data_IF_999849107626
#
_entry.id   IF_999849107626
#
_cell.length_a   1.000
_cell.length_b   1.000
_cell.length_c   1.000
_cell.angle_alpha   90.00
_cell.angle_beta   90.00
_cell.angle_gamma   90.00
#
_symmetry.space_group_name_H-M   'P 1'
#
loop_
_entity.id
_entity.type
_entity.pdbx_description
1 polymer ?
#
# COMPACT_ATOMS: atom_id res chain seq x y z
N UNK A 1 -2.17 32.40 -0.65
CA UNK A 1 -1.48 31.44 -0.39
C UNK A 1 -1.55 30.09 -0.50
N UNK A 2 -0.88 29.21 -1.97
CA UNK A 2 -0.66 27.92 -2.53
C UNK A 2 0.17 27.44 -1.38
N UNK A 3 -0.50 26.57 -0.56
CA UNK A 3 0.19 26.01 0.14
C UNK A 3 0.67 24.62 -0.32
N UNK A 4 0.45 24.12 -2.09
CA UNK A 4 0.87 23.49 -2.60
C UNK A 4 2.36 23.35 -2.72
N UNK A 5 2.99 25.22 -3.12
CA UNK A 5 4.23 25.05 -3.65
C UNK A 5 5.01 25.69 -3.16
N UNK A 6 4.63 25.68 -1.70
CA UNK A 6 5.96 26.29 -0.05
C UNK A 6 7.05 25.10 -0.21
N UNK A 7 8.23 25.93 -0.27
CA UNK A 7 9.07 25.47 0.10
C UNK A 7 9.89 25.16 1.27
N UNK A 8 9.93 24.40 1.87
CA UNK A 8 10.48 24.07 3.07
C UNK A 8 10.57 24.52 4.17
N UNK A 9 11.45 25.73 4.06
CA UNK A 9 11.58 27.16 5.06
C UNK A 9 10.30 27.71 5.55
N UNK A 10 9.58 28.02 4.25
CA UNK A 10 7.92 28.63 4.90
C UNK A 10 7.08 27.60 5.26
N UNK A 11 7.23 26.00 4.97
CA UNK A 11 6.37 25.14 5.63
C UNK A 11 7.30 25.09 7.13
N UNK A 12 8.79 25.07 7.65
CA UNK A 12 8.82 25.06 8.97
C UNK A 12 8.46 26.22 9.58
N UNK A 13 8.32 27.79 9.05
CA UNK A 13 7.65 28.83 9.70
C UNK A 13 6.26 28.85 10.11
N UNK A 14 5.27 27.95 8.84
CA UNK A 14 4.44 27.61 9.11
C UNK A 14 3.53 27.32 10.20
N UNK A 15 4.36 25.84 10.62
CA UNK A 15 4.37 25.18 11.89
C UNK A 15 4.91 25.95 13.19
N UNK A 16 6.28 26.04 12.97
CA UNK A 16 6.89 26.49 14.18
C UNK A 16 6.09 27.37 15.13
N UNK A 17 6.43 26.81 16.63
CA UNK A 17 5.36 27.63 18.02
C UNK A 17 3.93 27.73 17.39
N UNK A 18 3.52 26.76 16.75
CA UNK A 18 2.12 26.27 16.80
C UNK A 18 1.57 24.89 16.87
N UNK A 19 0.41 24.77 17.52
CA UNK A 19 -0.21 23.53 17.54
C UNK A 19 -0.62 22.63 16.43
N UNK A 20 -0.08 21.92 15.84
CA UNK A 20 -0.98 21.54 14.70
C UNK A 20 -1.41 20.09 15.29
N UNK A 21 -2.61 19.87 14.49
CA UNK A 21 -3.21 18.61 14.26
C UNK A 21 -2.82 18.30 13.04
N UNK A 22 -2.62 16.20 12.61
CA UNK A 22 -2.59 15.62 11.76
C UNK A 22 -3.72 14.90 11.60
N UNK A 23 -4.55 14.73 10.60
CA UNK A 23 -5.39 13.61 10.16
C UNK A 23 -4.39 12.42 9.34
N UNK A 24 -4.76 11.47 10.22
CA UNK A 24 -4.22 10.33 9.29
C UNK A 24 -3.42 9.93 10.28
N UNK A 25 -2.86 8.30 9.51
CA UNK A 25 -1.44 7.06 10.67
C UNK A 25 -0.82 6.32 9.29
N UNK A 26 -0.61 7.28 8.12
CA UNK A 26 0.52 6.35 7.60
C UNK A 26 1.57 7.26 7.09
N UNK A 27 2.32 6.76 5.76
CA UNK A 27 3.74 7.47 5.32
C UNK A 27 3.91 8.87 5.57
N UNK A 28 3.09 10.04 4.86
CA UNK A 28 2.75 11.40 5.12
C UNK A 28 2.53 11.75 5.98
N UNK A 29 1.59 11.11 7.18
CA UNK A 29 1.05 11.55 8.53
C UNK A 29 2.47 11.64 9.17
N UNK A 30 2.83 10.15 9.16
CA UNK A 30 3.94 10.28 10.34
C UNK A 30 5.29 11.13 10.47
N UNK A 31 5.56 10.66 9.09
CA UNK A 31 6.69 12.10 8.67
C UNK A 31 6.16 13.32 9.04
N UNK A 32 5.48 14.17 8.76
CA UNK A 32 4.92 15.66 9.32
C UNK A 32 5.12 15.60 10.67
N UNK A 33 4.40 14.36 10.93
CA UNK A 33 4.23 14.25 12.69
C UNK A 33 5.73 14.52 13.08
N UNK A 34 6.77 13.61 12.71
CA UNK A 34 7.77 13.99 13.40
C UNK A 34 8.71 15.19 12.68
N UNK A 35 8.27 15.79 11.76
CA UNK A 35 8.88 17.37 11.30
C UNK A 35 8.42 18.06 12.58
N UNK A 36 7.14 18.18 12.84
CA UNK A 36 6.74 18.98 13.65
C UNK A 36 7.42 18.63 14.94
N UNK A 37 7.47 17.19 15.54
CA UNK A 37 8.11 17.20 16.94
C UNK A 37 9.34 17.92 16.57
N UNK A 38 10.15 17.62 15.71
CA UNK A 38 11.59 18.42 15.99
C UNK A 38 11.66 19.26 15.63
N UNK A 39 10.69 20.13 15.27
CA UNK A 39 10.62 21.93 15.03
C UNK A 39 10.23 22.71 16.39
N UNK A 40 9.03 21.91 17.05
CA UNK A 40 8.38 22.50 18.27
C UNK A 40 8.74 21.71 19.38
N UNK A 41 9.00 20.87 19.65
CA UNK A 41 9.19 19.54 20.89
C UNK A 41 8.11 19.38 21.64
N UNK A 42 7.79 19.03 22.84
CA UNK A 42 7.07 19.23 23.79
C UNK A 42 6.24 19.97 23.92
N UNK A 43 6.57 21.64 23.90
CA UNK A 43 6.50 22.71 24.00
C UNK A 43 5.09 23.31 23.13
N UNK A 44 5.03 22.89 22.09
CA UNK A 44 4.01 22.99 21.25
C UNK A 44 3.46 21.57 20.37
N UNK A 45 2.79 20.58 20.86
CA UNK A 45 3.13 19.39 20.60
C UNK A 45 2.11 19.02 19.17
N UNK A 46 2.55 18.02 18.15
CA UNK A 46 1.76 17.72 17.22
C UNK A 46 0.59 16.55 17.94
N UNK A 47 -0.55 16.41 17.59
CA UNK A 47 -1.25 15.74 17.64
C UNK A 47 -2.02 15.13 16.50
N UNK A 48 -1.89 14.11 16.47
CA UNK A 48 -2.27 13.00 15.04
C UNK A 48 -3.89 12.27 15.62
N UNK A 49 -4.73 12.84 14.53
CA UNK A 49 -6.36 12.21 14.72
C UNK A 49 -5.88 10.70 14.16
N UNK A 50 -6.56 9.51 14.38
CA UNK A 50 -5.93 8.13 14.25
C UNK A 50 -7.38 7.30 13.87
N UNK A 51 -8.01 7.62 12.66
CA UNK A 51 -9.19 6.90 12.30
C UNK A 51 -8.66 5.15 12.48
N UNK A 52 -8.26 4.93 12.16
CA UNK A 52 -8.04 3.79 11.29
C UNK A 52 -6.63 3.16 12.10
N UNK A 53 -6.00 2.03 12.84
CA UNK A 53 -4.93 1.86 13.44
C UNK A 53 -4.23 0.78 12.38
N UNK A 54 -2.92 1.31 12.54
CA UNK A 54 -2.30 0.43 11.18
C UNK A 54 -0.43 -0.24 12.02
N UNK A 55 -0.23 -1.30 11.30
CA UNK A 55 1.05 -2.14 11.58
C UNK A 55 2.17 -1.05 11.23
N UNK A 56 2.45 0.23 11.60
CA UNK A 56 3.77 0.67 11.17
C UNK A 56 4.64 0.02 12.11
N UNK A 57 6.25 0.21 10.92
CA UNK A 57 7.00 -1.08 11.46
C UNK A 57 8.24 -0.19 11.74
N UNK A 58 9.44 -0.02 12.67
CA UNK A 58 10.27 0.52 12.53
C UNK A 58 11.84 0.28 11.96
N UNK A 59 11.34 -0.73 11.42
CA UNK A 59 12.49 -1.71 10.15
C UNK A 59 12.04 -3.10 9.44
N UNK A 60 12.42 -3.05 8.49
CA UNK A 60 11.88 -4.19 7.87
C UNK A 60 12.88 -5.91 8.16
N UNK A 61 12.73 -5.52 9.30
CA UNK A 61 13.58 -6.83 10.44
C UNK A 61 13.08 -7.21 11.39
N UNK A 62 12.46 -8.62 11.56
CA UNK A 62 11.66 -9.33 12.76
C UNK A 62 12.17 -10.27 13.38
N UNK A 63 12.32 -10.26 14.55
CA UNK A 63 13.40 -11.43 15.48
C UNK A 63 14.70 -11.56 14.60
N UNK A 64 15.29 -10.85 13.98
CA UNK A 64 16.24 -10.92 13.49
C UNK A 64 16.56 -11.08 11.89
N UNK A 65 14.51 -11.54 10.95
CA UNK A 65 14.43 -12.55 9.63
C UNK A 65 14.49 -11.47 9.01
N UNK A 66 14.52 -10.33 7.94
CA UNK A 66 13.99 -9.79 7.07
C UNK A 66 12.71 -10.35 6.50
N UNK A 67 11.60 -9.02 6.78
CA UNK A 67 9.75 -9.36 6.77
C UNK A 67 9.97 -9.73 4.62
N UNK A 68 10.72 -9.70 4.23
CA UNK A 68 11.17 -10.11 2.47
C UNK A 68 11.20 -11.51 2.45
N UNK A 69 11.69 -11.91 3.31
CA UNK A 69 11.97 -13.38 3.15
C UNK A 69 10.65 -14.34 3.81
N UNK A 70 9.53 -13.97 4.53
CA UNK A 70 8.44 -14.10 4.80
C UNK A 70 7.13 -13.72 3.48
N UNK A 71 7.57 -12.61 2.68
CA UNK A 71 6.19 -12.49 2.57
C UNK A 71 6.57 -12.22 0.47
N UNK A 72 7.89 -12.10 0.43
CA UNK A 72 8.34 -11.43 -0.85
C UNK A 72 9.46 -12.53 -1.84
N UNK A 73 8.86 -13.65 -1.85
CA UNK A 73 9.82 -14.65 -1.94
C UNK A 73 8.28 -16.14 -2.64
N UNK A 74 9.10 -16.70 -3.80
CA UNK A 74 7.57 -17.71 -4.25
C UNK A 74 6.91 -18.95 -3.60
N UNK A 75 7.95 -18.79 -1.94
CA UNK A 75 7.56 -19.45 -1.28
C UNK A 75 6.49 -19.35 -0.65
N UNK A 76 6.37 -18.09 -0.36
CA UNK A 76 5.16 -17.38 0.42
C UNK A 76 4.42 -17.28 -0.24
N UNK A 77 3.98 -16.59 -1.68
CA UNK A 77 2.97 -17.14 -2.80
C UNK A 77 2.69 -18.19 -2.78
N UNK A 78 2.87 -19.26 -2.34
CA UNK A 78 2.13 -20.68 -2.35
C UNK A 78 1.24 -20.53 -1.01
N UNK A 79 1.52 -19.99 -0.26
CA UNK A 79 0.33 -19.82 1.02
C UNK A 79 -1.10 -18.66 0.76
N UNK A 80 -1.07 -18.42 -0.31
CA UNK A 80 -1.88 -17.30 -0.78
C UNK A 80 -2.44 -18.15 -2.34
N UNK A 81 -4.31 -18.19 -2.24
CA UNK A 81 -4.60 -18.58 -3.50
C UNK A 81 -4.09 -16.99 -4.70
N UNK A 82 -3.50 -17.85 -5.52
CA UNK A 82 -3.56 -16.61 -6.68
C UNK A 82 -4.43 -16.64 -8.23
N UNK A 83 -4.84 -15.13 -8.66
CA UNK A 83 -5.19 -15.53 -9.38
C UNK A 83 -4.96 -16.02 -10.77
N UNK A 84 -5.48 -17.00 -11.55
CA UNK A 84 -5.52 -18.12 -12.29
C UNK A 84 -4.91 -19.14 -12.21
N UNK A 85 -4.43 -19.33 -10.76
CA UNK A 85 -3.80 -20.04 -10.50
C UNK A 85 -4.41 -21.61 -11.01
N UNK A 86 -3.84 -22.93 -11.33
CA UNK A 86 -4.17 -24.45 -11.20
C UNK A 86 -4.67 -24.80 -9.72
N UNK A 87 -5.51 -25.70 -9.94
CA UNK A 87 -6.04 -26.81 -8.88
C UNK A 87 -4.60 -26.90 -7.86
N UNK A 88 -3.89 -27.86 -8.38
CA UNK A 88 -2.67 -27.93 -7.68
C UNK A 88 -2.04 -26.83 -6.41
N UNK A 89 -1.58 -25.54 -7.24
CA UNK A 89 -1.60 -24.12 -6.71
C UNK A 89 -2.37 -23.76 -5.63
N UNK A 90 -3.82 -24.27 -5.74
CA UNK A 90 -4.92 -23.81 -4.87
C UNK A 90 -5.06 -24.57 -3.64
N UNK A 91 -4.53 -26.21 -4.22
CA UNK A 91 -5.23 -27.03 -3.02
C UNK A 91 -3.41 -26.53 -2.21
N UNK A 92 -2.01 -26.33 -2.50
CA UNK A 92 -1.13 -26.20 -2.02
C UNK A 92 -1.48 -24.55 -1.03
N UNK A 93 -1.87 -23.88 -1.87
CA UNK A 93 -2.74 -22.46 -0.83
C UNK A 93 -3.68 -22.88 0.35
N UNK A 94 -4.30 -23.21 -0.04
CA UNK A 94 -5.25 -23.77 0.98
C UNK A 94 -4.46 -24.68 2.33
N UNK A 95 -3.38 -26.03 1.83
CA UNK A 95 -2.87 -26.73 2.88
C UNK A 95 -1.91 -25.87 3.65
N UNK A 96 -1.58 -24.94 2.92
CA UNK A 96 0.00 -24.06 3.84
C UNK A 96 -0.89 -22.68 4.26
N UNK A 97 -1.69 -22.00 4.24
CA UNK A 97 -2.84 -21.19 4.60
C UNK A 97 -2.80 -20.86 6.46
N UNK A 98 -2.50 -22.27 7.20
CA UNK A 98 -2.16 -21.67 8.59
C UNK A 98 -0.40 -21.21 8.52
N UNK A 99 0.42 -21.52 7.67
CA UNK A 99 1.92 -21.08 7.63
C UNK A 99 1.78 -19.50 7.24
N UNK A 100 0.78 -19.06 6.71
CA UNK A 100 0.77 -17.95 6.57
C UNK A 100 0.54 -16.53 8.01
N UNK A 101 -0.84 -17.46 8.83
CA UNK A 101 -1.30 -16.88 9.56
C UNK A 101 0.04 -17.03 10.82
N UNK A 102 0.55 -18.28 11.25
CA UNK A 102 1.93 -18.12 11.92
C UNK A 102 3.05 -17.05 11.34
N UNK A 103 3.12 -16.89 10.19
CA UNK A 103 4.22 -15.52 9.79
C UNK A 103 3.39 -14.42 10.34
N UNK A 104 2.27 -14.24 10.21
CA UNK A 104 1.38 -12.87 10.90
C UNK A 104 1.67 -12.85 12.13
N UNK A 105 1.15 -13.68 12.94
CA UNK A 105 1.59 -13.39 14.69
C UNK A 105 3.21 -13.49 15.22
N UNK A 106 3.86 -14.29 14.18
CA UNK A 106 5.64 -14.10 14.42
C UNK A 106 5.65 -12.70 14.34
N UNK A 107 5.26 -11.92 13.28
CA UNK A 107 5.68 -10.65 12.99
C UNK A 107 4.70 -9.33 13.78
N UNK A 108 3.93 -9.95 14.14
CA UNK A 108 2.54 -9.03 14.98
C UNK A 108 3.41 -9.44 16.49
N UNK A 109 3.86 -10.42 17.11
CA UNK A 109 4.70 -10.37 18.48
C UNK A 109 5.93 -9.42 18.37
N UNK A 110 6.76 -9.50 17.29
CA UNK A 110 7.99 -8.85 17.51
C UNK A 110 7.35 -7.42 17.37
N UNK A 111 6.76 -6.32 16.69
CA UNK A 111 6.08 -5.85 16.84
C UNK A 111 5.77 -5.03 17.95
N UNK A 112 4.60 -5.76 18.59
CA UNK A 112 4.05 -5.58 19.80
C UNK A 112 5.22 -5.84 21.23
N UNK A 113 6.16 -6.20 20.90
CA UNK A 113 7.24 -6.37 22.27
C UNK A 113 8.11 -4.96 21.80
N UNK A 114 8.80 -4.84 20.50
CA UNK A 114 9.31 -4.27 20.17
C UNK A 114 9.03 -2.16 20.44
N UNK A 115 7.52 -2.46 19.62
CA UNK A 115 6.96 -0.61 19.34
C UNK A 115 6.14 -0.55 20.48
N UNK A 116 5.81 0.31 21.53
CA UNK A 116 4.93 0.62 22.85
C UNK A 116 3.30 0.80 21.99
N UNK A 117 2.97 0.23 20.89
CA UNK A 117 1.85 0.33 20.37
C UNK A 117 0.93 0.40 21.72
N UNK A 118 0.95 -0.88 22.66
CA UNK A 118 0.11 -1.08 23.39
C UNK A 118 -0.41 0.23 24.39
N UNK A 119 1.08 0.50 24.90
CA UNK A 119 0.69 1.44 26.07
C UNK A 119 0.02 3.23 25.44
N UNK A 120 -0.35 3.36 24.10
CA UNK A 120 -0.65 4.44 23.36
C UNK A 120 -1.93 3.98 22.85
N UNK A 121 -2.53 2.68 22.88
CA UNK A 121 -4.20 2.09 21.95
C UNK A 121 -3.61 2.05 20.62
N UNK A 122 -2.78 1.70 19.94
CA UNK A 122 -2.10 2.16 18.35
C UNK A 122 -2.19 0.23 18.04
N UNK A 123 -2.89 -0.80 18.59
CA UNK A 123 -3.00 -1.49 17.95
C UNK A 123 -3.61 -1.85 17.11
N UNK A 124 -3.78 -2.40 15.70
CA UNK A 124 -5.01 -2.71 15.08
C UNK A 124 -5.66 -3.87 14.81
N UNK A 125 -6.62 -3.64 14.33
CA UNK A 125 -7.70 -5.06 14.70
C UNK A 125 -7.28 -6.24 13.82
N UNK A 126 -6.69 -6.02 12.54
CA UNK A 126 -6.80 -6.55 11.07
C UNK A 126 -5.13 -6.95 11.71
N UNK A 127 -4.69 -8.35 10.68
CA UNK A 127 -3.45 -8.79 10.95
C UNK A 127 -2.48 -8.55 10.34
N UNK A 128 -1.14 -8.66 10.59
CA UNK A 128 -0.21 -8.06 9.67
C UNK A 128 -0.12 -8.16 8.23
N UNK A 129 -0.45 -9.50 8.00
CA UNK A 129 -0.24 -9.79 6.68
C UNK A 129 -1.63 -9.07 5.87
N UNK A 130 -2.60 -9.00 6.76
CA UNK A 130 -3.80 -7.94 5.79
C UNK A 130 -3.39 -6.47 5.26
N UNK A 131 -2.66 -6.12 6.29
CA UNK A 131 -1.94 -4.98 6.31
C UNK A 131 -1.12 -4.86 4.99
N UNK A 132 0.08 -5.79 5.20
CA UNK A 132 0.83 -6.31 3.87
C UNK A 132 0.25 -5.99 3.05
N UNK A 133 -1.32 -6.97 2.55
CA UNK A 133 -1.91 -7.42 1.20
C UNK A 133 -2.61 -6.17 0.82
N UNK A 134 -3.21 -4.97 2.02
CA UNK A 134 -3.61 -4.01 1.21
C UNK A 134 -2.90 -2.80 0.77
N UNK A 135 -1.64 -3.08 1.03
CA UNK A 135 -0.19 -1.87 1.21
C UNK A 135 -0.53 -0.74 2.32
N UNK A 136 -0.92 -0.94 3.33
CA UNK A 136 -1.61 -0.04 4.08
C UNK A 136 -0.51 -0.73 5.77
N UNK A 137 0.71 0.03 5.58
CA UNK A 137 1.85 -0.20 6.08
C UNK A 137 2.93 0.52 6.11
N UNK A 138 3.29 1.21 6.68
CA UNK A 138 4.90 1.85 6.54
C UNK A 138 6.13 2.02 7.75
N UNK A 139 7.25 2.44 7.49
CA UNK A 139 8.08 2.71 7.87
C UNK A 139 8.33 3.79 8.85
N UNK A 140 7.86 3.52 10.03
CA UNK A 140 8.19 4.85 10.77
C UNK A 140 9.58 5.85 11.42
N UNK A 141 9.81 6.95 11.29
CA UNK A 141 10.37 7.87 10.99
C UNK A 141 11.51 7.65 12.85
N UNK A 142 12.59 7.71 11.91
CA UNK A 142 13.21 6.81 12.95
C UNK A 142 12.95 7.85 14.57
N UNK A 143 12.91 6.93 15.65
CA UNK A 143 13.08 7.89 17.08
C UNK A 143 11.22 8.10 17.34
N UNK A 144 10.31 8.27 16.18
CA UNK A 144 8.99 8.39 16.72
C UNK A 144 8.69 7.97 17.92
N UNK A 145 8.26 6.50 18.52
CA UNK A 145 7.81 6.60 19.56
C UNK A 145 8.47 7.71 20.70
N UNK A 146 9.96 7.85 20.58
CA UNK A 146 10.66 8.52 21.91
C UNK A 146 9.63 9.55 21.57
N UNK A 147 9.92 10.36 20.45
CA UNK A 147 8.96 11.47 20.60
C UNK A 147 7.22 11.34 21.07
N UNK A 148 6.93 10.24 20.47
CA UNK A 148 5.39 10.47 21.66
C UNK A 148 5.60 9.93 23.21
N UNK A 149 7.05 9.16 23.66
CA UNK A 149 7.24 9.08 25.10
C UNK A 149 7.76 10.80 25.55
N UNK A 150 8.27 11.25 24.89
CA UNK A 150 8.62 12.80 25.04
C UNK A 150 7.18 13.85 25.52
N UNK A 151 6.39 13.63 25.01
CA UNK A 151 5.24 13.93 24.44
C UNK A 151 5.30 15.04 23.82
N UNK A 152 5.89 15.19 22.79
CA UNK A 152 6.30 16.22 20.98
C UNK A 152 5.48 15.67 20.17
N UNK A 153 4.84 14.44 20.28
CA UNK A 153 3.79 13.87 19.72
C UNK A 153 2.52 12.79 20.38
N UNK A 154 1.37 13.54 20.72
CA UNK A 154 0.38 12.89 21.03
C UNK A 154 -0.54 11.81 19.90
N UNK A 155 -1.05 11.07 20.11
CA UNK A 155 -1.56 10.16 19.46
C UNK A 155 -2.74 9.95 19.70
N UNK A 156 -3.71 10.38 19.49
CA UNK A 156 -5.67 10.02 19.37
C UNK A 156 -6.21 9.35 18.97
N UNK A 157 -6.35 8.29 19.33
CA UNK A 157 -7.12 7.29 18.09
C UNK A 157 -9.03 7.88 18.38
N UNK A 158 -9.60 8.03 17.17
CA UNK A 158 -11.08 8.62 16.96
C UNK A 158 -11.17 8.23 15.90
N UNK A 159 -12.62 7.83 15.84
CA UNK A 159 -13.36 7.56 14.45
C UNK A 159 -13.70 8.63 13.72
N UNK A 160 -14.23 9.41 14.29
CA UNK A 160 -14.68 10.78 13.63
C UNK A 160 -14.55 12.18 15.33
N UNK A 161 -14.20 13.79 14.18
CA UNK A 161 -14.20 14.70 14.95
C UNK A 161 -14.89 15.86 14.62
N UNK A 162 -14.93 17.19 15.37
CA UNK A 162 -15.57 18.17 14.84
C UNK A 162 -15.00 19.68 15.06
N UNK A 163 -15.30 20.76 14.05
CA UNK A 163 -14.20 21.37 14.36
C UNK A 163 -15.04 22.54 15.19
N UNK A 164 -13.93 22.95 15.97
CA UNK A 164 -14.93 24.10 16.48
C UNK A 164 -13.43 25.21 16.89
N UNK A 165 -14.02 26.54 17.51
CA UNK A 165 -13.37 27.68 16.95
C UNK A 165 -12.11 27.73 16.90
N UNK A 166 -11.57 27.04 17.93
CA UNK A 166 -9.78 27.07 18.64
C UNK A 166 -9.58 25.92 18.35
N UNK A 167 -9.77 24.75 17.72
CA UNK A 167 -8.97 23.57 17.44
C UNK A 167 -10.52 22.67 17.14
N UNK A 168 -10.63 21.42 17.43
CA UNK A 168 -11.49 19.87 16.95
C UNK A 168 -11.74 19.47 18.43
N UNK A 169 -12.78 18.88 18.54
CA UNK A 169 -13.40 17.99 19.36
C UNK A 169 -13.86 16.96 19.05
N UNK A 170 -13.19 15.83 19.53
CA UNK A 170 -12.87 13.88 19.20
C UNK A 170 -14.11 13.62 19.84
N UNK A 171 -14.57 12.74 18.87
CA UNK A 171 -15.86 11.30 19.44
C UNK A 171 -15.53 10.81 20.86
N UNK A 172 -16.44 11.67 21.99
CA UNK A 172 -16.13 11.03 22.98
C UNK A 172 -15.30 11.68 23.82
N UNK A 173 -14.94 12.57 23.30
CA UNK A 173 -14.16 13.44 24.73
C UNK A 173 -14.65 14.56 24.94
N UNK A 174 -14.64 14.93 26.41
CA UNK A 174 -15.03 16.25 27.08
C UNK A 174 -14.32 17.93 26.62
N UNK A 175 -13.25 17.32 26.41
CA UNK A 175 -12.68 18.87 26.61
C UNK A 175 -11.93 18.78 24.87
N UNK A 176 -11.96 19.92 24.41
CA UNK A 176 -11.09 20.20 22.61
C UNK A 176 -9.94 20.24 22.66
N UNK A 177 -9.36 19.31 21.78
CA UNK A 177 -7.96 19.73 21.42
C UNK A 177 -7.45 21.07 20.35
N UNK A 178 -6.86 21.76 20.94
CA UNK A 178 -6.47 23.40 20.78
C UNK A 178 -5.81 23.25 19.35
N UNK A 179 -5.60 24.39 18.04
CA UNK A 179 -5.32 23.59 17.40
C UNK A 179 -4.92 25.07 16.48
N UNK A 180 -3.41 25.35 16.15
CA UNK A 180 -3.79 26.55 14.96
C UNK A 180 -3.69 26.46 13.66
N UNK A 181 -3.09 24.72 13.16
CA UNK A 181 -2.95 24.83 11.92
C UNK A 181 -3.28 22.78 11.93
N UNK A 182 -4.40 22.66 11.30
CA UNK A 182 -4.87 20.94 10.79
C UNK A 182 -4.45 20.88 9.44
N UNK A 183 -3.95 19.21 9.26
CA UNK A 183 -3.46 19.08 7.82
C UNK A 183 -3.91 17.47 7.79
N UNK A 184 -4.62 17.71 7.12
CA UNK A 184 -5.17 16.17 6.06
C UNK A 184 -4.09 15.63 5.65
N UNK A 185 -3.78 14.74 6.05
CA UNK A 185 -2.52 13.60 5.83
C UNK A 185 -3.40 12.09 5.60
N UNK A 186 -4.75 11.94 4.74
CA UNK A 186 -5.27 11.38 4.24
C UNK A 186 -5.48 10.35 3.33
N UNK A 187 -4.61 10.73 2.01
CA UNK A 187 -4.39 10.13 0.92
C UNK A 187 -4.98 10.96 -0.12
N UNK A 188 -5.02 10.51 -0.90
CA UNK A 188 -5.27 10.99 -2.30
C UNK A 188 -6.80 9.97 -3.30
N UNK A 189 -7.40 10.76 -3.94
CA UNK A 189 -8.51 10.49 -4.33
C UNK A 189 -8.13 9.37 -6.44
N UNK A 190 -7.60 8.61 -6.32
CA UNK A 190 -6.95 8.11 -7.92
C UNK A 190 -8.13 8.05 -8.42
N UNK A 191 -8.81 7.16 -8.16
CA UNK A 191 -10.17 7.50 -8.82
C UNK A 191 -10.76 8.84 -9.66
N UNK A 192 -10.62 10.05 -8.98
CA UNK A 192 -11.52 10.66 -9.40
C UNK A 192 -10.31 11.44 -10.01
N UNK A 193 -9.50 11.47 -9.91
CA UNK A 193 -7.94 11.94 -10.64
C UNK A 193 -8.22 10.83 -12.29
N UNK A 194 -8.71 9.77 -12.30
CA UNK A 194 -8.66 8.92 -13.71
C UNK A 194 -10.58 9.23 -14.07
N UNK A 195 -10.78 9.45 -13.59
CA UNK A 195 -12.11 10.65 -14.25
C UNK A 195 -11.91 11.51 -14.66
N UNK A 196 -11.83 12.17 -14.33
CA UNK A 196 -11.48 13.71 -14.57
C UNK A 196 -10.63 13.88 -15.91
N UNK A 197 -9.45 13.22 -16.04
CA UNK A 197 -8.69 12.64 -17.15
C UNK A 197 -10.01 12.25 -19.23
N UNK A 198 -10.96 12.12 -18.33
CA UNK A 198 -11.57 11.83 -19.83
C UNK A 198 -12.71 13.24 -19.61
N UNK A 199 -13.34 13.59 -21.15
CA UNK A 199 -14.75 14.67 -21.25
C UNK A 199 -15.96 13.46 -21.07
N UNK A 200 -15.80 12.57 -22.41
CA UNK A 200 -16.82 11.71 -22.34
C UNK A 200 -17.60 11.31 -20.90
N UNK A 201 -18.66 11.55 -21.04
CA UNK A 201 -19.45 10.89 -19.55
C UNK A 201 -19.68 9.11 -19.42
N UNK A 202 -19.15 8.79 -20.42
CA UNK A 202 -19.70 7.10 -20.68
C UNK A 202 -17.78 7.11 -20.18
N UNK A 203 -16.96 7.25 -20.70
CA UNK A 203 -15.45 7.22 -20.30
C UNK A 203 -15.55 7.38 -18.71
N UNK A 204 -15.55 8.34 -18.89
CA UNK A 204 -15.62 9.17 -16.50
C UNK A 204 -16.51 7.98 -15.80
N UNK A 205 -17.54 6.79 -16.09
CA UNK A 205 -18.53 6.24 -15.31
C UNK A 205 -17.73 4.93 -15.77
N UNK A 206 -16.66 4.27 -16.93
CA UNK A 206 -16.60 2.96 -16.55
C UNK A 206 -15.10 2.73 -16.33
N UNK A 207 -13.94 3.86 -16.52
CA UNK A 207 -12.45 3.99 -16.06
C UNK A 207 -12.50 2.98 -14.74
N UNK A 208 -12.61 3.61 -13.71
CA UNK A 208 -12.63 2.67 -12.78
C UNK A 208 -13.91 1.93 -11.61
N UNK A 209 -14.61 1.42 -12.74
CA UNK A 209 -15.66 1.12 -12.04
C UNK A 209 -16.59 1.16 -11.22
N UNK A 210 -17.35 0.11 -10.38
CA UNK A 210 -18.26 0.65 -9.26
C UNK A 210 -17.21 0.69 -8.59
N UNK A 211 -17.76 1.33 -7.31
CA UNK A 211 -16.63 1.64 -5.58
C UNK A 211 -16.61 0.08 -4.99
N UNK A 212 -17.36 -0.55 -5.22
CA UNK A 212 -17.36 -2.39 -4.65
C UNK A 212 -16.63 -3.41 -5.23
N UNK A 213 -15.58 -2.46 -7.00
CA UNK A 213 -14.86 -3.55 -7.11
C UNK A 213 -13.81 -3.32 -7.02
N UNK A 214 -12.42 -3.56 -7.67
CA UNK A 214 -11.01 -3.05 -8.48
C UNK A 214 -11.79 -2.40 -9.36
N UNK A 215 -10.09 -1.51 -9.72
CA UNK A 215 -10.18 -0.70 -11.02
C UNK A 215 -9.94 -1.84 -11.88
N UNK A 216 -10.78 -1.48 -13.38
CA UNK A 216 -10.78 -2.91 -14.04
C UNK A 216 -9.90 -2.85 -15.18
N UNK A 217 -8.90 -3.16 -14.75
CA UNK A 217 -7.21 -3.15 -15.43
C UNK A 217 -6.72 -4.14 -15.62
N UNK A 218 -6.73 -5.01 -16.90
CA UNK A 218 -5.93 -5.98 -17.10
C UNK A 218 -4.82 -5.72 -16.99
N UNK A 219 -3.71 -6.97 -16.61
CA UNK A 219 -2.68 -6.66 -15.87
C UNK A 219 -2.34 -5.40 -15.00
N UNK A 220 -3.35 -4.92 -14.61
CA UNK A 220 -3.31 -3.31 -14.01
C UNK A 220 -2.69 -2.32 -14.33
N UNK A 221 -2.74 -2.51 -16.19
CA UNK A 221 -2.95 -1.61 -17.31
C UNK A 221 -3.54 -1.13 -18.12
N UNK A 222 -4.60 -2.18 -19.11
CA UNK A 222 -5.21 -2.06 -19.95
C UNK A 222 -6.57 -2.40 -19.27
N UNK A 223 -7.64 -0.98 -19.74
CA UNK A 223 -8.65 -0.99 -19.38
C UNK A 223 -9.28 -2.04 -20.97
N UNK A 224 -10.25 -2.87 -20.38
CA UNK A 224 -10.60 -3.55 -21.71
C UNK A 224 -11.68 -3.17 -22.56
N UNK A 225 -12.32 -2.30 -22.20
CA UNK A 225 -13.26 -1.46 -22.72
C UNK A 225 -12.89 -0.06 -23.44
N UNK A 226 -12.17 0.67 -22.86
CA UNK A 226 -11.29 1.45 -23.68
C UNK A 226 -9.91 1.70 -24.25
N UNK A 227 -9.86 1.60 -25.65
CA UNK A 227 -9.46 1.54 -26.90
C UNK A 227 -8.25 2.50 -26.46
N UNK A 228 -6.85 2.17 -27.20
CA UNK A 228 -5.77 3.30 -27.24
C UNK A 228 -5.26 3.43 -25.88
N UNK A 229 -5.78 3.10 -24.53
CA UNK A 229 -5.03 3.49 -23.49
C UNK A 229 -4.16 2.32 -22.42
N UNK A 230 -3.61 2.60 -21.73
CA UNK A 230 -2.98 2.19 -21.16
C UNK A 230 -2.69 3.42 -19.53
N UNK A 231 -2.75 2.51 -18.59
CA UNK A 231 -2.73 2.99 -17.29
C UNK A 231 -1.65 2.64 -16.50
N UNK A 232 -0.40 3.31 -15.77
CA UNK A 232 0.73 2.69 -15.37
C UNK A 232 0.70 3.39 -14.05
N UNK A 233 1.11 2.91 -12.91
CA UNK A 233 1.10 3.20 -11.46
C UNK A 233 -0.31 3.20 -10.66
N UNK A 234 -1.41 2.63 -11.57
CA UNK A 234 -2.96 3.02 -10.93
C UNK A 234 -2.52 1.66 -9.38
N UNK A 235 -2.05 0.97 -9.62
CA UNK A 235 -2.16 -0.27 -8.44
C UNK A 235 -0.44 -0.21 -7.80
N UNK A 236 -0.36 -1.18 -6.52
CA UNK A 236 0.83 -0.40 -5.82
C UNK A 236 1.32 -1.64 -5.16
N UNK A 237 2.35 -1.15 -4.60
CA UNK A 237 3.32 -2.40 -4.30
C UNK A 237 4.31 -1.98 -2.83
N UNK A 238 5.14 -3.13 -3.01
CA UNK A 238 6.59 -1.77 -1.86
C UNK A 238 7.35 -1.06 -2.22
N UNK A 239 7.76 -1.25 -3.24
CA UNK A 239 8.08 -0.35 -4.31
C UNK A 239 7.35 0.08 -5.63
N UNK A 240 6.57 0.69 -5.80
CA UNK A 240 5.84 1.73 -7.24
C UNK A 240 6.83 1.80 -8.25
N UNK A 241 7.66 2.30 -8.31
CA UNK A 241 8.68 2.62 -9.14
C UNK A 241 9.40 1.30 -9.91
N UNK A 242 9.14 0.24 -9.08
CA UNK A 242 9.73 -1.13 -9.53
C UNK A 242 8.71 -1.70 -10.24
N UNK A 243 7.47 -1.25 -10.05
CA UNK A 243 6.40 -2.41 -10.60
C UNK A 243 5.78 -1.38 -11.73
N UNK A 244 6.17 0.46 -11.74
CA UNK A 244 5.73 0.74 -12.81
C UNK A 244 6.88 0.67 -13.97
N UNK A 245 8.36 0.08 -13.82
CA UNK A 245 8.98 -0.11 -14.81
C UNK A 245 8.73 -1.56 -15.30
N UNK A 246 8.42 -2.53 -14.59
CA UNK A 246 7.97 -3.58 -15.22
C UNK A 246 6.72 -3.78 -16.12
N UNK A 247 5.52 -2.76 -15.36
CA UNK A 247 4.70 -2.71 -16.82
C UNK A 247 5.17 -2.08 -17.96
N UNK A 248 5.44 -0.54 -17.52
CA UNK A 248 6.31 0.02 -18.44
C UNK A 248 6.85 -1.18 -20.27
N UNK A 249 7.93 -1.85 -19.67
CA UNK A 249 8.19 -2.99 -20.70
C UNK A 249 7.34 -3.97 -21.16
N UNK A 250 6.32 -4.38 -19.98
CA UNK A 250 5.25 -5.10 -20.70
C UNK A 250 4.36 -4.77 -21.44
N UNK A 251 4.33 -3.33 -21.41
CA UNK A 251 2.83 -2.62 -22.45
C UNK A 251 4.25 -1.64 -23.43
N UNK A 252 5.42 -1.57 -23.52
CA UNK A 252 6.34 -1.53 -24.58
C UNK A 252 6.59 -2.70 -25.15
N UNK A 253 6.43 -3.72 -25.51
CA UNK A 253 6.29 -5.15 -26.23
C UNK A 253 5.42 -5.31 -26.53
N UNK A 254 4.28 -5.23 -25.95
CA UNK A 254 2.37 -4.92 -26.77
C UNK A 254 3.04 -3.97 -27.49
N UNK A 255 3.23 -3.11 -27.41
CA UNK A 255 3.12 -1.88 -28.54
C UNK A 255 4.21 -2.04 -29.76
N UNK A 256 4.90 -2.99 -29.41
CA UNK A 256 6.41 -3.71 -30.50
C UNK A 256 5.66 -4.79 -31.21
N UNK A 257 4.56 -5.24 -31.46
CA UNK A 257 3.52 -5.97 -31.23
C UNK A 257 4.18 -7.43 -30.84
N UNK A 258 5.15 -7.43 -30.01
CA UNK A 258 6.15 -8.86 -29.02
C UNK A 258 5.04 -10.08 -28.85
N UNK A 259 3.99 -9.46 -28.20
CA UNK A 259 2.41 -10.57 -28.22
C UNK A 259 1.32 -10.00 -28.22
N UNK A 260 0.35 -10.42 -28.65
CA UNK A 260 -1.48 -9.67 -28.40
C UNK A 260 -2.06 -10.24 -27.18
N UNK A 261 -2.95 -8.79 -26.54
CA UNK A 261 -3.87 -9.47 -25.80
C UNK A 261 -5.04 -10.24 -26.29
N UNK A 262 -5.19 -11.28 -25.15
CA UNK A 262 -6.40 -12.04 -25.09
C UNK A 262 -7.51 -10.75 -25.61
N UNK A 263 -8.89 -11.61 -25.83
CA UNK A 263 -9.48 -10.80 -26.21
C UNK A 263 -10.51 -10.86 -24.98
N UNK A 264 -11.52 -9.78 -24.88
CA UNK A 264 -12.34 -8.56 -24.30
C UNK A 264 -12.64 -9.76 -23.05
N UNK A 265 -13.46 -10.91 -23.47
CA UNK A 265 -13.90 -11.89 -22.34
C UNK A 265 -13.09 -12.40 -21.20
N UNK A 266 -11.85 -12.56 -22.30
CA UNK A 266 -10.93 -13.41 -21.11
C UNK A 266 -10.07 -11.90 -20.23
N UNK A 267 -9.50 -11.44 -20.58
CA UNK A 267 -9.23 -9.97 -19.53
C UNK A 267 -10.51 -9.84 -18.54
N UNK A 268 -11.65 -9.57 -19.11
CA UNK A 268 -12.74 -9.04 -17.70
C UNK A 268 -12.72 -10.33 -17.08
N UNK A 269 -12.79 -11.43 -17.01
CA UNK A 269 -12.67 -12.91 -16.60
C UNK A 269 -11.35 -12.38 -15.56
N UNK A 270 -10.11 -12.50 -16.17
CA UNK A 270 -8.83 -12.27 -15.37
C UNK A 270 -8.93 -11.00 -14.37
N UNK A 271 -9.28 -9.67 -14.52
CA UNK A 271 -10.06 -8.76 -13.69
C UNK A 271 -10.97 -8.95 -11.99
N UNK A 272 -11.82 -10.29 -12.77
CA UNK A 272 -12.61 -10.90 -11.58
C UNK A 272 -11.98 -11.67 -10.67
N UNK A 273 -10.83 -12.40 -11.65
CA UNK A 273 -9.94 -13.64 -10.35
C UNK A 273 -9.15 -12.41 -9.80
N UNK A 274 -8.72 -11.57 -10.04
CA UNK A 274 -7.88 -10.28 -9.17
C UNK A 274 -8.82 -9.71 -8.50
N UNK A 275 -9.89 -9.29 -8.44
CA UNK A 275 -10.93 -8.80 -7.76
C UNK A 275 -11.25 -9.89 -6.59
N UNK A 276 -11.57 -10.86 -6.56
CA UNK A 276 -11.67 -11.95 -5.90
C UNK A 276 -10.65 -11.73 -5.16
N UNK A 277 -9.71 -12.10 -5.24
CA UNK A 277 -8.10 -12.00 -4.60
C UNK A 277 -7.93 -10.93 -3.35
N UNK A 278 -8.08 -9.56 -4.40
CA UNK A 278 -8.08 -8.53 -3.47
C UNK A 278 -8.72 -8.48 -2.11
N UNK A 279 -10.21 -8.57 -2.58
CA UNK A 279 -11.50 -9.21 -1.89
C UNK A 279 -10.68 -9.88 -0.35
N UNK A 280 -10.18 -10.68 -0.95
CA UNK A 280 -9.75 -12.04 -0.10
C UNK A 280 -8.96 -11.89 1.09
N UNK A 281 -7.70 -10.91 0.35
CA UNK A 281 -6.33 -11.09 1.50
C UNK A 281 -6.05 -9.68 1.96
N UNK A 282 -6.97 -8.71 1.36
CA UNK A 282 -6.75 -7.20 1.67
C UNK A 282 -7.97 -7.08 2.76
N UNK A 283 -9.10 -7.29 3.29
CA UNK A 283 -10.09 -7.47 3.99
C UNK A 283 -11.13 -6.41 3.11
N UNK A 284 -12.39 -6.57 3.56
CA UNK A 284 -13.30 -6.46 2.83
C UNK A 284 -14.20 -5.05 2.64
N UNK A 285 -13.79 -4.08 2.99
CA UNK A 285 -13.30 -2.15 2.86
C UNK A 285 -13.06 -1.77 1.24
N UNK A 286 -13.81 -1.26 0.51
CA UNK A 286 -12.92 -0.22 -0.63
C UNK A 286 -11.68 0.21 -0.50
N UNK A 287 -11.36 0.91 0.68
CA UNK A 287 -10.30 1.71 1.08
C UNK A 287 -9.20 0.49 0.90
N UNK A 288 -9.14 -0.84 1.05
CA UNK A 288 -8.19 -1.86 1.31
C UNK A 288 -7.99 -2.12 -0.18
N UNK A 289 -8.92 -3.21 -0.85
CA UNK A 289 -9.09 -3.68 -2.18
C UNK A 289 -8.42 -3.13 -2.98
N UNK A 290 -8.94 -1.77 -2.92
CA UNK A 290 -9.31 -0.75 -4.32
C UNK A 290 -8.23 -0.37 -4.41
N UNK A 291 -6.91 0.34 -3.74
CA UNK A 291 -5.67 0.06 -4.35
C UNK A 291 -4.58 -0.95 -5.63
N UNK A 292 -5.75 -2.38 -5.21
CA UNK A 292 -4.59 -3.57 -6.09
C UNK A 292 -3.32 -3.72 -5.45
N UNK A 293 -3.40 -3.70 -4.38
CA UNK A 293 -1.70 -4.34 -3.71
C UNK A 293 -1.37 -5.02 -4.08
N UNK A 294 -0.23 -5.36 -4.94
CA UNK A 294 0.31 -6.96 -5.83
C UNK A 294 1.14 -7.47 -4.69
N UNK A 295 1.59 -7.09 -3.39
CA UNK A 295 2.69 -7.11 -2.61
C UNK A 295 3.23 -8.60 -2.11
N UNK A 296 2.21 -9.72 -1.98
CA UNK A 296 1.93 -10.48 -1.50
C UNK A 296 1.70 -11.57 -2.50
N UNK A 297 1.79 -10.93 -3.84
CA UNK A 297 1.88 -11.86 -5.05
C UNK A 297 2.85 -11.10 -6.35
N UNK A 298 3.59 -10.49 -6.11
CA UNK A 298 4.46 -9.73 -6.51
C UNK A 298 4.97 -10.43 -7.85
N UNK A 299 5.73 -11.52 -7.53
CA UNK A 299 6.83 -12.54 -8.24
C UNK A 299 5.56 -13.31 -8.86
N UNK A 300 4.72 -14.04 -8.28
CA UNK A 300 3.33 -14.15 -9.47
C UNK A 300 2.96 -13.62 -10.39
N UNK A 301 2.49 -12.14 -10.54
CA UNK A 301 2.21 -11.12 -10.90
C UNK A 301 3.18 -11.09 -12.38
N UNK A 302 5.07 -10.47 -11.92
CA UNK A 302 5.67 -10.28 -12.47
C UNK A 302 6.27 -11.71 -13.72
N UNK A 303 5.65 -12.82 -13.00
CA UNK A 303 5.73 -13.91 -14.14
C UNK A 303 4.81 -14.05 -15.09
N UNK A 304 3.30 -13.72 -14.91
CA UNK A 304 2.52 -13.52 -15.67
C UNK A 304 2.83 -12.54 -16.82
N UNK A 305 3.36 -10.71 -16.41
CA UNK A 305 3.80 -10.60 -17.40
C UNK A 305 5.68 -11.22 -18.16
N UNK A 306 5.94 -11.51 -17.81
CA UNK A 306 7.38 -12.23 -18.12
C UNK A 306 6.59 -13.12 -19.38
N UNK A 307 5.40 -14.04 -18.51
CA UNK A 307 5.18 -14.84 -19.85
C UNK A 307 4.37 -14.43 -20.66
N UNK A 308 3.58 -13.50 -21.18
CA UNK A 308 3.30 -12.51 -21.97
C UNK A 308 4.00 -12.39 -22.87
N UNK A 309 5.01 -11.47 -22.55
CA UNK A 309 6.36 -11.31 -23.11
C UNK A 309 7.42 -12.23 -23.80
N UNK A 310 7.04 -13.49 -23.17
CA UNK A 310 7.85 -14.51 -24.03
C UNK A 310 9.17 -14.86 -22.76
N UNK A 311 9.90 -14.37 -22.01
CA UNK A 311 10.63 -14.51 -21.48
C UNK A 311 10.46 -15.09 -20.07
N UNK A 312 11.68 -15.90 -19.47
CA UNK A 312 11.83 -16.75 -19.12
C UNK A 312 11.29 -15.73 -17.22
N UNK A 313 10.45 -16.01 -16.85
CA UNK A 313 10.09 -15.89 -15.20
C UNK A 313 10.91 -15.79 -14.32
N UNK A 314 12.03 -17.35 -13.72
CA UNK A 314 13.02 -17.34 -13.26
C UNK A 314 14.02 -16.64 -13.12
N UNK A 315 14.32 -16.02 -11.90
CA UNK A 315 15.33 -15.13 -11.67
C UNK A 315 16.13 -15.52 -11.13
N UNK A 316 16.31 -16.98 -10.36
CA UNK A 316 17.06 -17.22 -9.37
C UNK A 316 17.79 -18.92 -9.93
N UNK A 317 19.34 -18.74 -9.41
CA UNK A 317 19.39 -19.98 -10.13
C UNK A 317 19.47 -20.88 -9.38
N UNK A 318 19.14 -21.76 -9.41
CA UNK A 318 18.84 -23.43 -8.44
C UNK A 318 17.41 -23.42 -7.93
N UNK A 319 16.46 -24.75 -7.83
CA UNK A 319 15.41 -24.60 -7.23
C UNK A 319 15.19 -24.22 -6.14
N UNK A 320 16.27 -24.06 -4.49
CA UNK A 320 15.86 -23.27 -3.52
C UNK A 320 16.33 -21.78 -3.58
N UNK A 321 17.44 -21.48 -3.98
CA UNK A 321 16.70 -20.22 -4.09
C UNK A 321 16.01 -19.26 -4.96
N UNK A 322 15.87 -20.05 -6.16
CA UNK A 322 14.09 -20.12 -6.71
C UNK A 322 13.02 -19.72 -5.64
N UNK A 323 12.65 -20.64 -5.15
CA UNK A 323 11.83 -21.01 -3.75
C UNK A 323 11.97 -19.88 -2.73
N UNK A 324 12.82 -19.75 -2.14
CA UNK A 324 13.54 -19.39 -1.05
C UNK A 324 13.57 -17.59 -0.57
N UNK A 325 14.82 -17.53 -1.29
CA UNK A 325 14.94 -16.05 -1.81
C UNK A 325 14.55 -14.84 -2.51
N UNK A 326 14.14 -13.74 -1.71
CA UNK A 326 13.57 -12.84 -1.93
C UNK A 326 13.68 -12.06 -3.24
N UNK A 327 12.54 -11.98 -3.83
CA UNK A 327 12.49 -11.34 -5.52
C UNK A 327 12.52 -9.54 -5.06
N UNK A 328 13.22 -8.96 -6.13
CA UNK A 328 13.14 -7.66 -6.56
C UNK A 328 13.62 -7.43 -7.33
N UNK A 329 13.52 -5.66 -7.22
CA UNK A 329 14.05 -4.48 -9.01
C UNK A 329 15.56 -5.74 -9.31
N UNK A 330 16.59 -6.05 -9.13
CA UNK A 330 17.60 -6.61 -9.05
C UNK A 330 17.58 -7.46 -9.91
N UNK A 331 16.41 -8.63 -9.66
CA UNK A 331 16.26 -9.79 -10.47
C UNK A 331 16.18 -9.64 -12.11
N UNK A 332 15.51 -8.51 -12.43
CA UNK A 332 15.11 -8.20 -13.53
C UNK A 332 15.30 -7.09 -14.29
N UNK A 333 17.13 -7.10 -14.05
CA UNK A 333 17.88 -6.22 -14.68
C UNK A 333 18.02 -7.42 -16.43
N UNK A 334 18.24 -6.25 -17.45
CA UNK A 334 18.70 -6.95 -18.51
C UNK A 334 17.66 -7.56 -18.47
N UNK A 335 16.11 -7.63 -18.45
CA UNK A 335 15.26 -7.92 -18.95
C UNK A 335 14.91 -7.96 -20.48
N UNK A 336 16.02 -8.48 -21.32
CA UNK A 336 15.64 -8.53 -22.81
C UNK A 336 14.79 -9.01 -23.49
N UNK A 337 14.02 -8.27 -24.17
CA UNK A 337 12.75 -8.55 -25.40
C UNK A 337 13.69 -9.52 -26.03
N UNK A 338 13.45 -10.59 -25.93
CA UNK A 338 13.83 -11.54 -27.15
C UNK A 338 13.05 -11.37 -28.52
N UNK A 339 13.57 -10.46 -29.42
CA UNK A 339 13.18 -10.09 -30.71
C UNK A 339 12.77 -11.64 -31.50
#
# INVERSE_FOLDING_TARGET
MDYSNMNSAAVAELVKGKRVIIVGYLKSAVDIAAECANINGPKYPCTMIVRTKRWNVSQMTVWGIPISYMYLNRFSELLVHKPGEGLILSLLATILSPLRWIFSKFTESYLRKTIPMKKYDMIPKHSFFQGVAAGLFCILPEHFYEKVEEGSIILKPSKTFEFIKNGVLTEGDATPINADVVIYATGYKGDQKLRNMFISPWFQKIVVGTEDTIVPLYRECIHPQIPQMAIIGYSENLSNLYTSEMRARWLACFLDNGFILPNKRDMEKNILEWDNYYKTYSGNSSECYRRSCIAPVHTWYNDQLCKDMRCNPRRKKGFFADLFLPYGPIDYVGLELKK
#
